data_IF_979450798873
#
_entry.id   IF_979450798873
#
_cell.length_a   1.000
_cell.length_b   1.000
_cell.length_c   1.000
_cell.angle_alpha   90.00
_cell.angle_beta   90.00
_cell.angle_gamma   90.00
#
_symmetry.space_group_name_H-M   'P 1'
#
loop_
_entity.id
_entity.type
_entity.pdbx_description
1 polymer ?
#
# COMPACT_ATOMS: atom_id res chain seq x y z
N UNK A 1 -4.19 11.16 -3.15
CA UNK A 1 -2.78 12.11 -2.49
C UNK A 1 -1.95 10.54 -1.65
N UNK A 2 -2.76 9.83 -0.75
CA UNK A 2 -1.79 9.20 -0.11
C UNK A 2 -0.62 8.17 -0.98
N UNK A 3 -0.87 7.47 -1.94
CA UNK A 3 0.23 6.99 -2.85
C UNK A 3 1.05 8.20 -3.32
N UNK A 4 0.69 9.37 -3.27
CA UNK A 4 2.03 10.64 -3.10
C UNK A 4 2.54 11.34 -2.40
N UNK A 5 2.22 10.14 -0.89
CA UNK A 5 2.74 10.71 0.09
C UNK A 5 2.24 12.27 0.27
N UNK A 6 1.02 12.78 0.07
CA UNK A 6 0.51 14.22 0.58
C UNK A 6 -0.53 14.14 1.57
N UNK A 7 -0.91 12.99 1.74
CA UNK A 7 -2.43 13.33 3.19
C UNK A 7 -1.74 13.09 4.49
N UNK A 8 -2.81 13.12 5.15
CA UNK A 8 -2.51 13.13 6.67
C UNK A 8 -2.06 12.12 6.92
N UNK A 9 -1.66 11.65 7.98
CA UNK A 9 -1.35 10.74 9.39
C UNK A 9 -2.32 9.36 9.00
N UNK A 10 -3.62 10.18 9.46
CA UNK A 10 -4.60 9.11 10.20
C UNK A 10 -4.98 8.45 8.53
N UNK A 11 -5.22 9.28 7.52
CA UNK A 11 -5.61 8.63 5.79
C UNK A 11 -4.79 7.16 5.87
N UNK A 12 -3.17 7.95 6.29
CA UNK A 12 -1.89 7.57 5.42
C UNK A 12 -2.52 5.66 6.16
N UNK A 13 -2.47 5.62 7.50
CA UNK A 13 -2.14 4.71 8.85
C UNK A 13 -3.63 3.90 8.13
N UNK A 14 -4.85 4.22 7.96
CA UNK A 14 -5.71 3.16 7.50
C UNK A 14 -5.52 2.64 6.86
N UNK A 15 -4.87 3.21 5.34
CA UNK A 15 -4.74 2.37 4.24
C UNK A 15 -3.70 1.36 4.67
N UNK A 16 -2.58 1.77 5.34
CA UNK A 16 -1.23 0.78 5.74
C UNK A 16 -2.21 -0.06 6.15
N UNK A 17 -2.99 0.36 7.38
CA UNK A 17 -3.55 -1.11 8.32
C UNK A 17 -4.40 -2.40 7.25
N UNK A 18 -5.15 -1.49 6.17
CA UNK A 18 -5.75 -2.63 5.73
C UNK A 18 -4.85 -3.02 4.15
N UNK A 19 -4.06 -2.64 3.99
CA UNK A 19 -2.92 -3.18 3.37
C UNK A 19 -2.06 -4.03 3.93
N UNK A 20 -1.94 -3.88 5.13
CA UNK A 20 -1.11 -5.23 5.79
C UNK A 20 -2.00 -5.87 5.91
N UNK A 21 -3.04 -6.36 6.56
CA UNK A 21 -4.77 -6.87 6.76
C UNK A 21 -4.60 -8.16 5.10
N UNK A 22 -4.43 -7.38 3.82
CA UNK A 22 -4.33 -7.83 2.87
C UNK A 22 -3.51 -8.84 2.70
N UNK A 23 -2.35 -7.84 2.53
CA UNK A 23 -0.63 -8.89 2.24
C UNK A 23 -0.67 -9.83 2.92
N UNK A 24 -0.98 -9.87 4.66
CA UNK A 24 -0.85 -11.07 5.55
C UNK A 24 -1.76 -11.85 5.22
N UNK A 25 -2.98 -11.85 4.61
CA UNK A 25 -4.61 -12.57 4.51
C UNK A 25 -3.65 -13.58 3.48
N UNK A 26 -3.03 -12.61 2.55
CA UNK A 26 -2.64 -13.41 1.15
C UNK A 26 -1.22 -14.11 1.01
N UNK A 27 -0.15 -13.60 1.68
CA UNK A 27 0.44 -14.72 1.84
C UNK A 27 0.72 -15.00 2.89
N UNK A 28 0.39 -15.23 3.50
CA UNK A 28 0.07 -16.34 4.91
C UNK A 28 0.99 -16.00 5.92
N UNK A 29 1.92 -14.84 6.00
CA UNK A 29 2.46 -13.92 6.81
C UNK A 29 2.17 -13.37 8.12
N UNK A 30 3.10 -12.86 9.01
CA UNK A 30 2.72 -12.03 10.24
C UNK A 30 2.26 -10.70 10.09
N UNK A 31 1.06 -9.89 10.41
CA UNK A 31 0.96 -8.86 10.46
C UNK A 31 2.02 -7.65 10.74
N UNK A 32 3.06 -7.44 11.12
CA UNK A 32 4.20 -6.78 11.13
C UNK A 32 4.57 -6.79 10.32
N UNK A 33 5.47 -8.05 9.69
CA UNK A 33 5.88 -8.03 8.61
C UNK A 33 4.85 -7.64 7.19
N UNK A 34 3.65 -8.07 6.95
CA UNK A 34 2.43 -7.27 6.03
C UNK A 34 2.72 -6.24 5.95
N UNK A 35 2.93 -5.18 7.45
CA UNK A 35 2.85 -3.94 7.50
C UNK A 35 4.17 -3.06 7.42
N UNK A 36 5.46 -3.56 7.33
CA UNK A 36 6.31 -3.10 6.97
C UNK A 36 6.47 -3.21 5.18
N UNK A 37 5.92 -4.72 4.63
CA UNK A 37 6.17 -4.58 3.05
C UNK A 37 4.48 -3.55 2.69
N UNK A 38 4.06 -3.08 3.50
CA UNK A 38 2.64 -2.57 3.21
C UNK A 38 3.20 -0.93 3.02
N UNK A 39 4.47 -0.23 4.26
CA UNK A 39 4.74 0.76 4.19
C UNK A 39 5.88 0.84 3.41
N UNK A 40 6.58 -0.15 3.04
CA UNK A 40 8.24 0.04 1.75
C UNK A 40 7.23 0.18 0.36
N UNK A 41 6.28 -0.69 0.25
CA UNK A 41 5.59 -0.50 -1.59
C UNK A 41 4.48 1.17 -1.22
N UNK A 42 4.02 1.72 -0.30
CA UNK A 42 3.97 3.47 -0.27
C UNK A 42 4.75 4.06 -0.48
N UNK A 43 6.36 3.82 0.22
CA UNK A 43 7.48 5.01 0.48
C UNK A 43 7.99 5.06 -0.48
N UNK A 44 8.48 3.44 -1.35
CA UNK A 44 9.26 3.46 -2.25
C UNK A 44 8.39 3.60 -3.79
N UNK A 45 7.17 4.45 -3.31
CA UNK A 45 6.22 4.32 -4.69
C UNK A 45 6.10 3.52 -5.54
N UNK A 46 6.05 1.87 -5.26
CA UNK A 46 5.87 0.94 -6.33
C UNK A 46 4.18 0.78 -6.32
N UNK A 47 3.11 1.08 -5.27
CA UNK A 47 1.92 1.30 -4.84
C UNK A 47 1.57 2.49 -6.22
N UNK A 48 2.07 2.93 -6.17
CA UNK A 48 1.72 4.48 -7.39
C UNK A 48 1.98 4.19 -8.53
N UNK A 49 3.27 3.20 -9.16
CA UNK A 49 3.60 2.81 -10.30
C UNK A 49 2.41 1.76 -10.49
N UNK A 50 2.36 0.68 -9.93
CA UNK A 50 1.43 -0.40 -9.77
C UNK A 50 0.08 0.22 -10.54
N UNK A 51 -0.54 1.37 -9.50
CA UNK A 51 -1.70 1.99 -9.74
C UNK A 51 -1.95 2.53 -11.26
N UNK A 52 -0.69 3.58 -11.51
CA UNK A 52 -0.44 3.85 -12.93
C UNK A 52 -0.37 2.83 -14.12
N UNK A 53 0.09 1.86 -14.08
CA UNK A 53 0.01 0.67 -14.66
C UNK A 53 -1.23 0.02 -14.82
N UNK A 54 -1.82 -0.05 -13.98
CA UNK A 54 -3.39 -0.67 -13.64
C UNK A 54 -4.24 0.42 -14.55
N UNK A 55 -4.06 1.52 -14.91
CA UNK A 55 -4.72 2.68 -15.45
C UNK A 55 -4.70 2.85 -16.76
N UNK A 56 -3.35 2.59 -16.74
CA UNK A 56 -3.03 2.44 -18.18
C UNK A 56 -3.29 1.05 -18.98
N UNK A 57 -3.34 -0.18 -18.32
CA UNK A 57 -4.45 -1.31 -18.88
C UNK A 57 -5.21 -1.30 -18.99
N UNK A 58 -6.28 -0.21 -18.40
CA UNK A 58 -7.90 0.11 -18.06
C UNK A 58 -8.28 0.91 -19.13
N UNK A 59 -7.57 1.34 -20.28
CA UNK A 59 -7.69 1.88 -21.37
C UNK A 59 -8.62 1.17 -22.48
#
# INVERSE_FOLDING_TARGET
DVLNLRSTKEQTDVVLANSALAISTAKEIGISEAFDLAKDSLLSKKALKSFNTLIELSK
#
